data_IF_807420423813
#
_entry.id   IF_807420423813
#
_cell.length_a   1.000
_cell.length_b   1.000
_cell.length_c   1.000
_cell.angle_alpha   90.00
_cell.angle_beta   90.00
_cell.angle_gamma   90.00
#
_symmetry.space_group_name_H-M   'P 1'
#
loop_
_entity.id
_entity.type
_entity.pdbx_description
1 polymer ?
#
# COMPACT_ATOMS: atom_id res chain seq x y z
N UNK A 1 -16.10 0.26 -52.66
CA UNK A 1 -16.70 0.61 -51.96
C UNK A 1 -17.08 -0.18 -50.74
N UNK A 2 -16.87 0.03 -49.41
CA UNK A 2 -17.44 -0.42 -48.12
C UNK A 2 -16.64 0.50 -47.41
N UNK A 3 -16.93 1.77 -46.57
CA UNK A 3 -16.23 2.78 -45.90
C UNK A 3 -16.09 2.05 -44.42
N UNK A 4 -14.80 2.53 -43.90
CA UNK A 4 -14.59 2.50 -42.43
C UNK A 4 -15.17 3.37 -41.64
N UNK A 5 -15.67 3.37 -40.48
CA UNK A 5 -16.23 4.05 -39.53
C UNK A 5 -14.74 4.57 -38.68
N UNK A 6 -14.71 6.14 -38.28
CA UNK A 6 -14.32 6.96 -37.84
C UNK A 6 -13.53 6.44 -36.15
N UNK A 7 -12.22 6.36 -35.44
CA UNK A 7 -12.07 6.62 -34.12
C UNK A 7 -12.37 8.00 -33.97
N UNK A 8 -12.63 8.08 -32.63
CA UNK A 8 -12.73 8.97 -32.04
C UNK A 8 -11.97 9.70 -30.56
N UNK A 9 -11.83 10.83 -30.43
CA UNK A 9 -10.32 11.10 -29.96
C UNK A 9 -11.62 12.86 -28.65
N UNK A 10 -10.15 12.53 -27.53
CA UNK A 10 -10.07 13.70 -26.68
C UNK A 10 -11.05 14.46 -26.03
N UNK A 11 -10.91 14.61 -25.13
CA UNK A 11 -10.90 15.76 -23.70
C UNK A 11 -12.03 16.19 -23.45
N UNK A 12 -12.72 16.59 -22.25
CA UNK A 12 -13.70 17.41 -22.10
C UNK A 12 -13.38 18.28 -20.31
N UNK A 13 -12.68 19.34 -20.62
CA UNK A 13 -12.53 19.84 -19.11
C UNK A 13 -14.01 20.84 -18.87
N UNK A 14 -14.53 20.94 -18.16
CA UNK A 14 -15.32 21.44 -17.10
C UNK A 14 -15.21 22.92 -16.03
N UNK A 15 -15.08 24.04 -16.30
CA UNK A 15 -14.77 24.60 -15.73
C UNK A 15 -16.26 25.38 -15.04
N UNK A 16 -16.49 25.67 -14.36
CA UNK A 16 -17.59 26.55 -13.52
C UNK A 16 -17.11 27.91 -12.96
N UNK A 17 -17.27 28.82 -13.69
CA UNK A 17 -17.61 30.61 -13.13
C UNK A 17 -18.65 30.46 -13.42
N UNK A 18 -19.82 31.32 -12.62
CA UNK A 18 -20.02 32.67 -12.18
C UNK A 18 -20.69 32.81 -11.01
N UNK A 19 -20.63 33.75 -10.19
CA UNK A 19 -21.80 34.45 -9.03
C UNK A 19 -21.31 35.06 -8.40
N UNK A 20 -20.88 36.68 -8.72
CA UNK A 20 -20.97 37.80 -7.74
C UNK A 20 -21.50 39.02 -8.45
N UNK A 21 -22.83 38.82 -6.85
CA UNK A 21 -23.03 40.63 -6.69
C UNK A 21 -23.80 39.91 -5.20
N UNK A 22 -23.83 40.96 -4.04
CA UNK A 22 -23.13 42.28 -4.19
C UNK A 22 -23.57 43.20 -2.80
N UNK A 23 -23.10 42.90 -1.64
CA UNK A 23 -23.47 44.17 -0.52
C UNK A 23 -24.39 44.36 0.12
N UNK A 24 -24.76 44.40 1.66
CA UNK A 24 -24.41 45.59 2.37
C UNK A 24 -23.89 45.52 3.98
N UNK A 25 -23.21 46.42 4.13
CA UNK A 25 -22.83 47.05 5.38
C UNK A 25 -24.14 46.31 6.97
N UNK A 26 -23.06 46.48 8.09
CA UNK A 26 -22.61 47.08 9.07
C UNK A 26 -21.71 46.94 9.94
N UNK A 27 -21.21 48.07 10.87
CA UNK A 27 -19.93 47.77 11.72
C UNK A 27 -20.73 47.64 13.20
N UNK A 28 -19.39 47.01 13.41
CA UNK A 28 -19.65 46.70 15.27
C UNK A 28 -18.21 46.45 15.72
N UNK A 29 -18.04 47.23 16.19
CA UNK A 29 -16.71 47.24 16.97
C UNK A 29 -16.86 46.61 18.41
N UNK A 30 -15.78 45.51 18.43
CA UNK A 30 -15.25 45.22 19.97
C UNK A 30 -14.17 44.57 19.79
N UNK A 31 -13.06 44.73 20.68
CA UNK A 31 -11.91 44.39 20.85
C UNK A 31 -11.74 43.39 22.50
N UNK A 32 -11.52 41.96 22.18
CA UNK A 32 -11.62 41.42 22.65
C UNK A 32 -10.64 40.33 23.14
N UNK A 33 -9.42 41.00 23.31
CA UNK A 33 -8.00 40.09 23.53
C UNK A 33 -8.72 38.35 24.05
N UNK A 34 -8.51 37.86 22.67
CA UNK A 34 -8.32 36.63 23.62
C UNK A 34 -7.06 35.92 23.33
N UNK A 35 -6.82 35.98 24.84
CA UNK A 35 -5.30 35.05 24.72
C UNK A 35 -5.60 33.37 24.01
N UNK A 36 -4.74 33.61 23.54
CA UNK A 36 -4.35 32.14 22.28
C UNK A 36 -3.57 31.16 23.10
N UNK A 37 -4.30 30.75 23.77
CA UNK A 37 -4.09 29.24 24.76
C UNK A 37 -3.61 28.59 23.00
N UNK A 38 -2.52 29.05 22.53
CA UNK A 38 -1.96 27.68 21.44
C UNK A 38 -2.26 26.74 21.40
N UNK A 39 -2.91 25.64 21.72
CA UNK A 39 -2.41 24.22 22.07
C UNK A 39 -2.24 23.60 20.84
N UNK A 40 -0.62 24.23 20.73
CA UNK A 40 0.27 23.15 19.65
C UNK A 40 0.42 21.76 20.05
N UNK A 41 0.59 20.92 19.77
CA UNK A 41 0.60 19.85 19.73
C UNK A 41 -0.90 18.14 19.44
N UNK A 42 -1.38 18.91 18.14
CA UNK A 42 -1.82 17.28 17.31
C UNK A 42 -1.15 16.60 17.45
N UNK A 43 -0.09 16.00 18.15
CA UNK A 43 0.35 14.89 18.38
C UNK A 43 -0.14 13.56 17.19
N UNK A 44 0.05 13.12 15.94
CA UNK A 44 -0.92 12.47 15.23
C UNK A 44 -0.40 10.91 16.17
N UNK A 45 -1.27 10.31 17.08
CA UNK A 45 -0.94 9.18 17.39
C UNK A 45 -0.69 7.63 16.14
N UNK A 46 0.43 7.57 15.84
CA UNK A 46 0.78 6.51 14.84
C UNK A 46 0.37 4.99 16.08
N UNK A 47 0.04 4.18 15.36
CA UNK A 47 -0.34 2.83 15.91
C UNK A 47 1.30 2.37 15.94
N UNK A 48 1.70 1.72 17.04
CA UNK A 48 2.97 0.97 17.34
C UNK A 48 2.70 0.26 16.53
N UNK A 49 4.00 -0.07 15.23
CA UNK A 49 4.98 -0.62 14.78
C UNK A 49 5.28 -2.29 15.14
N UNK A 50 5.06 -3.08 15.20
CA UNK A 50 5.92 -4.76 14.88
C UNK A 50 6.57 -4.62 14.51
N UNK A 51 7.84 -5.07 15.26
CA UNK A 51 9.38 -5.37 13.93
C UNK A 51 8.73 -6.41 12.90
N UNK A 52 9.80 -5.64 11.89
CA UNK A 52 9.99 -6.54 10.56
C UNK A 52 10.22 -8.04 11.31
N UNK A 53 11.06 -8.61 11.66
CA UNK A 53 11.56 -9.92 12.12
C UNK A 53 10.55 -10.96 12.87
N UNK A 54 9.92 -9.74 13.65
CA UNK A 54 8.81 -10.54 14.73
C UNK A 54 7.88 -11.26 13.87
N UNK A 55 7.00 -10.01 12.98
CA UNK A 55 5.87 -9.99 11.72
C UNK A 55 6.14 -11.15 11.32
N UNK A 56 7.12 -11.42 10.49
CA UNK A 56 8.10 -12.53 9.26
C UNK A 56 7.83 -13.80 9.96
N UNK A 57 8.37 -13.65 11.43
CA UNK A 57 7.80 -15.02 12.14
C UNK A 57 6.44 -15.40 12.37
N UNK A 58 5.31 -14.41 12.77
CA UNK A 58 4.18 -15.16 12.53
C UNK A 58 3.52 -15.36 11.19
N UNK A 59 3.73 -14.04 10.53
CA UNK A 59 3.54 -15.11 8.96
C UNK A 59 3.70 -16.69 8.91
N UNK A 60 5.25 -16.47 9.18
CA UNK A 60 5.63 -18.05 8.81
C UNK A 60 5.01 -19.60 9.59
N UNK A 61 4.68 -18.86 10.93
CA UNK A 61 4.14 -19.60 11.69
C UNK A 61 2.19 -20.24 11.36
N UNK A 62 1.77 -18.77 10.73
CA UNK A 62 0.47 -18.84 10.40
C UNK A 62 -0.01 -19.74 9.20
N UNK A 63 1.19 -19.62 7.85
CA UNK A 63 1.14 -20.35 6.56
C UNK A 63 1.31 -21.77 7.19
N UNK A 64 2.34 -22.24 8.23
CA UNK A 64 2.86 -23.83 8.61
C UNK A 64 0.98 -23.95 9.10
N UNK A 65 1.12 -23.70 10.43
CA UNK A 65 0.16 -24.46 11.38
C UNK A 65 -1.68 -24.57 9.73
N UNK A 66 -1.33 -23.67 9.10
CA UNK A 66 -2.65 -24.10 7.84
C UNK A 66 -2.66 -25.17 6.74
N UNK A 67 -0.80 -25.42 6.52
CA UNK A 67 -0.62 -26.40 6.18
C UNK A 67 -0.28 -26.06 4.70
N UNK A 68 0.84 -25.14 4.99
CA UNK A 68 1.39 -24.25 3.77
C UNK A 68 2.88 -24.28 4.27
N UNK A 69 3.88 -24.39 3.76
CA UNK A 69 5.32 -24.09 3.44
C UNK A 69 5.01 -22.58 3.79
N UNK A 70 6.31 -21.77 4.42
CA UNK A 70 6.93 -20.43 4.47
C UNK A 70 8.14 -20.52 5.16
N UNK A 71 9.28 -19.40 4.36
CA UNK A 71 10.28 -19.17 4.67
C UNK A 71 10.59 -17.65 4.63
N UNK A 72 12.15 -17.42 5.29
CA UNK A 72 12.89 -15.98 4.80
C UNK A 72 13.99 -16.64 3.50
N UNK A 73 13.03 -15.90 2.38
CA UNK A 73 13.88 -16.25 1.26
C UNK A 73 14.79 -14.95 1.56
N UNK A 74 15.16 -13.71 2.06
CA UNK A 74 15.62 -12.84 2.27
C UNK A 74 15.24 -12.08 3.42
N UNK A 75 16.71 -11.81 4.40
CA UNK A 75 16.53 -10.42 5.15
C UNK A 75 16.85 -9.20 4.72
N UNK A 76 16.32 -8.30 5.29
CA UNK A 76 16.73 -7.13 5.29
C UNK A 76 16.62 -6.34 7.06
N UNK A 77 16.35 -5.17 7.23
CA UNK A 77 16.26 -4.53 8.35
C UNK A 77 15.56 -5.33 9.47
N UNK A 78 15.65 -5.77 10.78
CA UNK A 78 14.85 -6.66 11.52
C UNK A 78 13.97 -5.77 12.17
N UNK A 79 14.02 -4.79 12.16
CA UNK A 79 13.05 -3.95 13.07
C UNK A 79 12.14 -2.76 11.95
N UNK A 80 12.83 -2.44 11.07
CA UNK A 80 11.96 -1.70 10.14
C UNK A 80 12.01 -1.98 8.70
N UNK A 81 12.69 -2.82 8.41
CA UNK A 81 12.45 -3.42 6.70
C UNK A 81 11.36 -3.54 5.93
N UNK A 82 11.42 -2.67 5.11
CA UNK A 82 9.92 -3.40 3.86
C UNK A 82 9.86 -4.29 4.15
N UNK A 83 9.04 -5.16 3.39
CA UNK A 83 8.31 -6.18 3.62
C UNK A 83 7.37 -6.66 1.52
N UNK A 84 8.36 -7.62 1.42
CA UNK A 84 7.45 -8.42 0.07
C UNK A 84 7.08 -9.97 0.22
N UNK A 85 5.88 -10.61 0.14
CA UNK A 85 5.50 -12.07 0.38
C UNK A 85 5.10 -12.37 -0.75
N UNK A 86 6.06 -13.34 -1.27
CA UNK A 86 5.39 -13.80 -2.81
C UNK A 86 4.40 -15.26 -2.36
N UNK A 87 3.86 -15.34 -2.64
CA UNK A 87 2.74 -16.71 -2.58
C UNK A 87 3.12 -17.41 -4.40
N UNK A 88 3.70 -18.38 -3.82
CA UNK A 88 4.18 -19.66 -4.81
C UNK A 88 2.63 -20.79 -4.89
N UNK A 89 2.13 -20.37 -6.01
CA UNK A 89 0.93 -21.48 -6.07
C UNK A 89 1.72 -22.85 -6.34
N UNK A 90 2.84 -23.28 -6.82
CA UNK A 90 3.57 -24.58 -6.92
C UNK A 90 2.95 -25.09 -8.77
N UNK A 91 2.43 -24.62 -9.45
CA UNK A 91 2.31 -24.75 -10.53
C UNK A 91 3.28 -23.65 -11.56
N UNK A 92 4.23 -22.37 -11.37
CA UNK A 92 4.71 -22.08 -12.52
C UNK A 92 4.52 -20.65 -12.16
N UNK A 93 3.37 -20.46 -11.32
CA UNK A 93 2.46 -18.80 -11.00
C UNK A 93 2.76 -18.30 -9.21
N UNK A 94 2.80 -17.13 -9.46
CA UNK A 94 3.01 -16.62 -8.37
C UNK A 94 2.36 -15.21 -8.17
N UNK A 95 2.08 -14.70 -7.04
CA UNK A 95 2.04 -13.72 -6.88
C UNK A 95 2.41 -12.73 -5.71
N UNK A 96 3.13 -11.26 -6.10
CA UNK A 96 3.65 -10.45 -4.88
C UNK A 96 3.32 -9.80 -3.94
N UNK A 97 3.22 -9.58 -3.23
CA UNK A 97 2.77 -8.44 -2.13
C UNK A 97 3.55 -7.96 -1.77
N UNK A 98 3.54 -6.04 -1.77
CA UNK A 98 3.96 -5.51 -1.22
C UNK A 98 3.51 -4.62 0.04
N UNK A 99 4.00 -4.60 1.03
CA UNK A 99 3.72 -3.76 2.26
C UNK A 99 3.99 -2.06 1.85
N UNK A 100 2.80 -1.76 2.11
CA UNK A 100 2.63 0.05 2.24
C UNK A 100 1.87 0.59 3.93
N UNK A 101 2.47 1.75 4.02
CA UNK A 101 1.92 1.50 5.00
C UNK A 101 0.90 3.32 4.81
N UNK A 102 -0.52 2.94 5.72
CA UNK A 102 -0.97 3.81 5.93
C UNK A 102 -0.80 5.33 6.27
N UNK A 103 -1.74 6.12 6.81
CA UNK A 103 -1.88 7.50 7.29
C UNK A 103 -1.68 7.61 9.03
N UNK A 104 -2.25 6.22 9.39
CA UNK A 104 -2.11 5.75 10.69
C UNK A 104 -1.18 5.21 11.45
N UNK A 105 -0.49 4.53 10.60
CA UNK A 105 1.00 3.95 10.78
C UNK A 105 0.41 2.37 10.18
N UNK A 106 -0.36 2.08 10.33
CA UNK A 106 -0.94 0.52 10.00
C UNK A 106 -0.42 0.61 8.79
N UNK A 107 0.43 -1.51 8.53
CA UNK A 107 1.03 -1.77 7.53
C UNK A 107 -0.70 -2.32 6.71
N UNK A 108 -0.37 -2.24 5.30
CA UNK A 108 -1.46 -2.59 4.36
C UNK A 108 -0.80 -2.74 3.32
N UNK A 109 -1.56 -4.04 2.26
CA UNK A 109 -0.83 -4.93 1.52
C UNK A 109 -1.32 -4.26 -0.36
N UNK A 110 -0.24 -4.15 -1.08
CA UNK A 110 -0.38 -4.04 -2.45
C UNK A 110 -0.07 -5.27 -3.06
N UNK A 111 -1.06 -4.92 -4.16
CA UNK A 111 0.09 -6.09 -5.30
C UNK A 111 0.50 -5.69 -6.63
N UNK A 112 1.90 -6.08 -5.67
CA UNK A 112 3.18 -5.45 -6.76
C UNK A 112 3.14 -5.84 -7.80
N UNK A 113 2.34 -7.58 -8.40
CA UNK A 113 2.49 -7.68 -9.66
C UNK A 113 1.14 -7.83 -10.57
N UNK A 114 0.29 -7.10 -9.57
CA UNK A 114 -1.11 -6.81 -10.71
C UNK A 114 -2.03 -7.37 -9.47
N UNK A 115 -3.73 -7.75 -10.14
CA UNK A 115 -4.44 -8.32 -9.60
C UNK A 115 -4.41 -9.79 -9.63
N UNK A 116 -3.65 -10.36 -10.92
CA UNK A 116 -4.21 -11.84 -11.09
C UNK A 116 -2.52 -12.20 -11.01
N UNK A 117 -2.53 -13.50 -10.35
CA UNK A 117 -1.15 -14.35 -10.68
C UNK A 117 -0.29 -14.39 -11.68
N UNK A 118 0.88 -14.21 -11.78
CA UNK A 118 1.88 -14.21 -12.88
C UNK A 118 2.69 -14.89 -12.57
N UNK A 119 3.13 -15.15 -14.18
CA UNK A 119 4.56 -16.51 -14.01
C UNK A 119 5.53 -16.15 -13.01
N UNK A 120 5.93 -17.22 -12.39
CA UNK A 120 7.13 -16.89 -11.17
C UNK A 120 8.38 -16.60 -11.83
N UNK A 121 9.05 -16.51 -12.63
CA UNK A 121 9.96 -15.45 -13.33
C UNK A 121 9.83 -14.27 -13.30
N UNK A 122 8.41 -13.57 -13.62
CA UNK A 122 7.82 -12.12 -13.22
C UNK A 122 7.89 -11.92 -12.01
N UNK A 123 7.72 -12.90 -10.88
CA UNK A 123 7.19 -12.14 -9.48
C UNK A 123 8.80 -12.11 -9.45
N UNK A 124 9.88 -12.79 -9.95
CA UNK A 124 10.99 -12.96 -9.01
C UNK A 124 11.67 -11.74 -9.81
N UNK A 125 11.41 -11.13 -10.92
CA UNK A 125 12.02 -9.86 -11.51
C UNK A 125 11.04 -8.96 -10.88
N UNK A 126 10.27 -8.82 -10.92
CA UNK A 126 9.52 -7.79 -9.23
C UNK A 126 10.99 -8.07 -8.07
N UNK A 127 10.40 -8.74 -7.20
CA UNK A 127 11.73 -9.08 -5.79
C UNK A 127 12.72 -8.47 -6.46
N UNK A 128 13.34 -9.03 -7.52
CA UNK A 128 15.19 -8.28 -7.63
C UNK A 128 14.83 -6.88 -8.24
N UNK A 129 14.24 -6.01 -8.85
CA UNK A 129 14.08 -4.96 -8.70
C UNK A 129 13.48 -4.11 -7.35
N UNK A 130 12.82 -4.82 -6.84
CA UNK A 130 12.34 -4.12 -5.40
C UNK A 130 13.60 -4.23 -4.22
N UNK A 131 14.55 -5.26 -4.42
CA UNK A 131 15.67 -5.59 -3.72
C UNK A 131 17.09 -4.46 -4.20
N UNK A 132 17.33 -4.29 -5.83
CA UNK A 132 18.30 -3.01 -6.55
C UNK A 132 17.58 -1.71 -5.91
N UNK A 133 16.60 -1.37 -5.88
CA UNK A 133 15.71 -0.03 -4.84
C UNK A 133 16.08 0.06 -3.25
N UNK A 134 16.05 -0.99 -2.55
CA UNK A 134 16.49 -0.99 -1.17
C UNK A 134 16.67 -2.26 -0.47
N UNK A 135 18.00 -2.11 0.04
CA UNK A 135 18.71 -3.23 0.41
C UNK A 135 17.91 -3.49 1.64
N UNK A 136 17.56 -3.34 2.54
CA UNK A 136 16.81 -3.21 3.77
C UNK A 136 15.67 -4.30 3.57
N UNK A 137 15.06 -4.67 1.90
CA UNK A 137 14.14 -5.31 2.07
C UNK A 137 13.96 -6.64 2.49
N UNK A 138 12.80 -7.07 3.21
CA UNK A 138 12.35 -8.78 3.51
C UNK A 138 12.03 -9.42 2.35
N UNK A 139 12.18 -10.48 2.06
CA UNK A 139 11.26 -11.04 1.25
C UNK A 139 11.16 -12.41 1.89
N UNK A 140 9.67 -12.85 2.29
CA UNK A 140 9.14 -14.24 2.81
C UNK A 140 8.44 -14.66 1.65
N UNK A 141 8.76 -15.63 1.69
CA UNK A 141 7.70 -16.67 0.45
C UNK A 141 7.03 -17.78 1.23
N UNK A 142 5.69 -17.80 0.62
CA UNK A 142 4.77 -18.59 1.36
C UNK A 142 4.56 -19.59 -0.11
N UNK A 143 4.45 -20.99 -0.12
CA UNK A 143 4.37 -22.01 -1.12
C UNK A 143 2.89 -22.01 -0.33
N UNK A 144 1.50 -22.08 -1.34
CA UNK A 144 0.20 -22.75 -1.03
C UNK A 144 -0.46 -23.09 -2.31
N UNK A 145 -0.71 -24.36 -2.96
CA UNK A 145 -1.60 -24.72 -4.09
C UNK A 145 -2.62 -24.01 -4.12
N UNK A 146 -3.40 -23.63 -2.67
CA UNK A 146 -4.73 -22.62 -3.42
C UNK A 146 -4.46 -20.61 -3.16
N UNK A 147 -3.67 -20.79 -3.23
CA UNK A 147 -2.70 -18.69 -3.16
C UNK A 147 -3.19 -18.30 -1.70
N UNK A 148 -3.14 -19.11 -0.64
CA UNK A 148 -3.44 -18.31 0.49
C UNK A 148 -2.10 -17.79 0.88
N UNK A 149 -2.11 -16.47 1.37
CA UNK A 149 -1.23 -15.26 1.64
C UNK A 149 -0.83 -15.01 3.25
N UNK A 150 -1.99 -15.96 3.46
CA UNK A 150 -2.22 -15.88 5.13
C UNK A 150 -1.96 -14.06 6.15
N UNK A 151 -1.84 -13.58 5.06
CA UNK A 151 -1.93 -11.83 5.57
C UNK A 151 -3.24 -11.45 6.36
N UNK A 152 -3.17 -10.90 7.50
CA UNK A 152 -4.49 -10.49 8.24
C UNK A 152 -5.15 -8.81 8.38
N UNK A 153 -3.59 -8.29 7.68
CA UNK A 153 -4.06 -6.46 7.14
C UNK A 153 -4.72 -6.54 5.73
N UNK A 154 -5.13 -5.47 6.28
CA UNK A 154 -5.78 -4.85 4.93
C UNK A 154 -5.39 -4.83 3.63
N UNK A 155 -6.11 -5.22 2.54
CA UNK A 155 -5.45 -5.56 0.98
C UNK A 155 -5.86 -4.14 0.65
N UNK A 156 -5.07 -3.29 -0.45
CA UNK A 156 -5.74 -2.49 -1.39
C UNK A 156 -6.09 -2.95 -2.79
#
# INVERSE_FOLDING_TARGET
MRESPPIASTDGIVSCVTGEVAILTQAGSNAGTVLGHSIKHGARVTEPRVKTSIWAAALIRRAEVNGASAFVARKGDPDSGAVLVKVSLLNGTARVWSAAYGRDGGRRWVCGTGAEVVEDEVAEDYIARARGRDADVWVVEVEDRAGRDFLTEEKG
#
